data_IF_654785350255
#
_entry.id   IF_654785350255
#
_cell.length_a   1.000
_cell.length_b   1.000
_cell.length_c   1.000
_cell.angle_alpha   90.00
_cell.angle_beta   90.00
_cell.angle_gamma   90.00
#
_symmetry.space_group_name_H-M   'P 1'
#
loop_
_entity.id
_entity.type
_entity.pdbx_description
1 polymer ?
#
# COMPACT_ATOMS: atom_id res chain seq x y z
N UNK A 1 -11.19 -4.66 -14.88
CA UNK A 1 -10.38 -5.72 -15.38
C UNK A 1 -10.48 -6.62 -15.01
N UNK A 2 -10.63 -7.55 -13.58
CA UNK A 2 -10.67 -8.00 -12.71
C UNK A 2 -11.79 -9.39 -13.44
N UNK A 3 -12.61 -8.79 -13.62
CA UNK A 3 -14.21 -9.38 -13.99
C UNK A 3 -13.81 -9.95 -15.83
N UNK A 4 -12.76 -9.44 -16.25
CA UNK A 4 -12.43 -10.55 -17.38
C UNK A 4 -10.95 -11.55 -17.66
N UNK A 5 -10.43 -10.72 -16.66
CA UNK A 5 -8.94 -12.11 -15.79
C UNK A 5 -9.37 -11.96 -14.73
N UNK A 6 -9.60 -13.02 -13.69
CA UNK A 6 -10.40 -13.18 -12.03
C UNK A 6 -8.36 -13.39 -11.86
N UNK A 7 -7.48 -13.73 -12.68
CA UNK A 7 -6.18 -13.83 -11.75
C UNK A 7 -5.48 -12.63 -11.73
N UNK A 8 -6.11 -11.66 -13.23
CA UNK A 8 -5.00 -10.28 -13.16
C UNK A 8 -5.42 -9.59 -12.19
N UNK A 9 -5.09 -9.11 -11.45
CA UNK A 9 -4.88 -7.79 -10.42
C UNK A 9 -3.89 -6.89 -9.99
N UNK A 10 -3.56 -5.39 -11.04
CA UNK A 10 -3.12 -4.86 -11.23
C UNK A 10 -3.21 -3.21 -10.38
N UNK A 11 -3.63 -3.12 -9.50
CA UNK A 11 -3.98 -1.70 -8.67
C UNK A 11 -2.96 -1.38 -8.42
N UNK A 12 -2.70 -0.05 -8.60
CA UNK A 12 -1.55 0.75 -7.73
C UNK A 12 -1.45 1.14 -6.38
N UNK A 13 -1.12 1.10 -6.06
CA UNK A 13 -1.61 1.66 -4.27
C UNK A 13 -0.17 2.13 -3.46
N UNK A 14 -0.36 2.95 -2.41
CA UNK A 14 0.43 3.98 -1.77
C UNK A 14 0.69 3.42 -0.51
N UNK A 15 1.70 3.54 0.12
CA UNK A 15 2.11 3.37 1.70
C UNK A 15 2.85 4.38 1.91
N UNK A 16 2.74 4.70 3.39
CA UNK A 16 2.98 5.32 4.44
C UNK A 16 4.61 4.28 5.39
N UNK A 17 5.84 4.53 5.16
CA UNK A 17 7.01 4.20 5.12
C UNK A 17 7.45 5.20 6.66
N UNK A 18 8.00 4.91 7.47
CA UNK A 18 9.05 5.36 8.48
C UNK A 18 10.48 4.84 8.14
N UNK A 19 11.23 5.71 8.88
CA UNK A 19 12.67 5.17 9.15
C UNK A 19 13.20 4.06 9.39
N UNK A 20 14.55 3.31 9.26
CA UNK A 20 14.69 2.12 9.79
C UNK A 20 14.94 2.53 10.80
N UNK A 21 14.60 1.87 11.93
CA UNK A 21 15.12 1.92 13.43
C UNK A 21 14.21 2.67 14.36
N UNK A 22 13.30 3.50 13.54
CA UNK A 22 12.22 4.26 14.45
C UNK A 22 11.38 3.40 15.67
N UNK A 23 11.24 3.87 16.62
CA UNK A 23 11.02 3.17 18.34
C UNK A 23 9.51 3.07 17.90
N UNK A 24 8.77 1.35 18.35
CA UNK A 24 7.83 1.10 18.06
C UNK A 24 6.97 1.97 18.74
N UNK A 25 6.75 2.48 19.52
CA UNK A 25 5.96 3.14 20.37
C UNK A 25 5.51 3.99 19.41
N UNK A 26 6.69 4.62 18.72
CA UNK A 26 6.35 6.05 17.84
C UNK A 26 5.94 5.64 16.78
N UNK A 27 6.07 4.47 16.07
CA UNK A 27 5.20 3.78 14.77
C UNK A 27 3.84 3.64 15.35
N UNK A 28 3.36 3.42 16.53
CA UNK A 28 1.89 3.26 17.07
C UNK A 28 1.35 4.44 16.74
N UNK A 29 2.09 5.29 17.49
CA UNK A 29 1.02 6.62 17.48
C UNK A 29 1.18 7.27 16.62
N UNK A 30 2.07 7.12 15.12
CA UNK A 30 1.73 8.14 14.28
C UNK A 30 0.88 7.39 13.14
N UNK A 31 1.34 5.48 13.06
CA UNK A 31 -0.15 4.95 12.72
C UNK A 31 -1.34 5.56 12.75
N UNK A 32 -2.03 5.38 14.66
CA UNK A 32 -2.76 5.76 14.92
C UNK A 32 -3.51 7.13 14.47
N UNK A 33 -2.45 8.42 14.37
CA UNK A 33 -2.79 9.71 14.49
C UNK A 33 -3.20 9.58 12.57
N UNK A 34 -2.20 8.68 11.50
CA UNK A 34 -2.69 8.09 10.13
C UNK A 34 -4.43 7.85 9.98
N UNK A 35 -4.04 6.53 10.80
CA UNK A 35 -5.94 6.22 10.90
C UNK A 35 -6.97 7.34 11.23
N UNK A 36 -6.62 8.22 12.06
CA UNK A 36 -7.77 9.16 12.25
C UNK A 36 -7.67 10.24 11.03
N UNK A 37 -6.81 10.49 10.46
CA UNK A 37 -6.80 11.27 9.71
C UNK A 37 -7.46 10.50 8.32
N UNK A 38 -7.16 9.55 7.90
CA UNK A 38 -8.38 9.02 7.09
C UNK A 38 -9.30 8.61 6.57
N UNK A 39 -10.07 8.68 8.22
CA UNK A 39 -11.32 8.68 8.25
C UNK A 39 -12.02 9.93 8.49
N UNK A 40 -10.82 11.44 8.61
CA UNK A 40 -11.57 12.71 7.99
C UNK A 40 -12.24 13.02 6.81
N UNK A 41 -13.54 13.19 7.01
CA UNK A 41 -14.15 13.48 5.85
C UNK A 41 -13.32 14.15 4.65
N UNK A 42 -12.86 15.02 4.88
CA UNK A 42 -11.35 15.88 3.63
C UNK A 42 -11.07 15.03 3.20
N UNK A 43 -9.99 13.99 3.68
CA UNK A 43 -9.29 13.09 3.49
C UNK A 43 -10.13 11.79 2.76
N UNK A 44 -10.87 11.92 3.30
CA UNK A 44 -11.66 10.78 2.58
C UNK A 44 -12.04 10.80 1.69
N UNK A 45 -12.75 12.15 1.48
CA UNK A 45 -13.57 12.59 0.33
C UNK A 45 -12.29 12.85 -0.90
N UNK A 46 -11.29 13.54 -0.58
CA UNK A 46 -10.19 13.65 -1.28
C UNK A 46 -9.50 12.49 -2.27
N UNK A 47 -9.17 11.45 -1.24
CA UNK A 47 -8.50 10.21 -1.73
C UNK A 47 -9.47 9.32 -2.97
N UNK A 48 -11.42 9.32 -2.30
CA UNK A 48 -11.79 8.91 -3.41
C UNK A 48 -12.50 9.49 -4.72
N UNK A 49 -12.40 10.86 -4.76
CA UNK A 49 -12.59 11.81 -5.56
C UNK A 49 -11.09 11.57 -6.62
N UNK A 50 -9.89 11.24 -6.21
CA UNK A 50 -9.08 11.30 -6.93
C UNK A 50 -8.69 9.74 -7.36
N UNK A 51 -9.50 8.68 -7.04
CA UNK A 51 -10.21 7.25 -7.67
C UNK A 51 -9.52 6.53 -6.36
N UNK A 52 -9.26 6.55 -5.56
CA UNK A 52 -8.47 5.72 -4.65
C UNK A 52 -9.34 5.28 -2.83
N UNK A 53 -9.10 4.51 -2.89
CA UNK A 53 -10.05 3.92 -1.72
C UNK A 53 -8.63 3.72 -0.43
N UNK A 54 -9.08 4.79 0.49
CA UNK A 54 -8.79 4.83 1.67
C UNK A 54 -8.55 3.47 2.80
N UNK A 55 -7.40 3.10 2.80
CA UNK A 55 -6.84 1.86 3.79
C UNK A 55 -6.63 2.66 4.71
N UNK A 56 -6.69 2.01 5.56
CA UNK A 56 -6.12 2.09 7.30
C UNK A 56 -5.64 0.64 7.84
N UNK A 57 -4.21 0.43 7.43
CA UNK A 57 -3.61 -0.79 8.08
C UNK A 57 -3.01 -0.71 9.60
N UNK A 58 -2.56 -1.62 10.08
CA UNK A 58 -1.37 -2.00 10.75
C UNK A 58 -0.01 -1.95 10.54
N UNK A 59 0.84 -1.56 10.83
CA UNK A 59 2.15 -1.75 10.22
C UNK A 59 2.37 -3.27 9.81
N UNK A 60 1.96 -4.13 10.52
CA UNK A 60 2.52 -5.69 10.43
C UNK A 60 1.95 -5.93 9.05
N UNK A 61 0.35 -5.44 8.94
CA UNK A 61 -0.35 -5.75 7.56
C UNK A 61 0.36 -5.24 6.06
N UNK A 62 0.38 -3.71 6.59
CA UNK A 62 1.24 -3.06 5.29
C UNK A 62 2.67 -4.27 4.94
N UNK A 63 3.29 -4.44 6.18
CA UNK A 63 4.83 -5.44 5.63
C UNK A 63 4.19 -6.59 5.21
N UNK A 64 3.48 -6.99 5.16
CA UNK A 64 2.62 -8.22 4.70
C UNK A 64 2.39 -8.17 3.53
N UNK A 65 1.51 -7.45 3.15
CA UNK A 65 1.59 -6.82 1.81
C UNK A 65 2.29 -6.46 0.68
N UNK A 66 3.09 -5.92 1.45
CA UNK A 66 4.67 -5.20 0.36
C UNK A 66 5.38 -6.39 0.24
N UNK A 67 5.34 -7.03 1.19
CA UNK A 67 6.26 -8.87 1.12
C UNK A 67 5.72 -9.36 -0.61
N UNK A 68 4.26 -9.22 -0.22
CA UNK A 68 3.64 -9.76 -1.40
C UNK A 68 3.94 -9.46 -2.81
N UNK A 69 3.12 -8.22 -2.95
CA UNK A 69 3.60 -7.23 -3.53
C UNK A 69 4.66 -7.37 -4.67
N UNK A 70 5.75 -7.25 -3.81
CA UNK A 70 7.37 -7.09 -4.22
C UNK A 70 7.75 -8.88 -4.80
N UNK A 71 7.22 -9.99 -4.10
CA UNK A 71 7.41 -10.95 -4.59
C UNK A 71 6.66 -11.45 -6.13
N UNK A 72 5.16 -10.92 -6.56
CA UNK A 72 4.80 -10.91 -7.59
C UNK A 72 5.28 -10.22 -8.51
N UNK A 73 6.00 -8.59 -8.31
CA UNK A 73 6.30 -8.32 -9.33
C UNK A 73 8.01 -8.61 -9.46
N UNK A 74 8.51 -8.95 -8.70
CA UNK A 74 9.91 -9.89 -8.95
C UNK A 74 9.73 -10.82 -9.81
N UNK A 75 8.76 -11.49 -9.74
CA UNK A 75 8.35 -12.98 -10.83
C UNK A 75 7.61 -12.44 -12.26
N UNK A 76 7.25 -11.33 -12.46
CA UNK A 76 6.86 -10.51 -13.12
C UNK A 76 8.59 -9.76 -13.94
N UNK A 77 9.23 -9.25 -13.31
CA UNK A 77 10.06 -8.90 -13.86
C UNK A 77 11.19 -9.76 -15.06
N UNK A 78 11.55 -10.95 -14.17
CA UNK A 78 12.08 -11.77 -13.82
C UNK A 78 11.53 -13.03 -15.45
N UNK A 79 10.31 -13.19 -15.04
CA UNK A 79 9.64 -13.80 -16.43
C UNK A 79 9.48 -12.57 -18.09
N UNK A 80 9.70 -12.07 -17.80
CA UNK A 80 9.44 -10.54 -18.94
C UNK A 80 11.34 -10.14 -18.90
N UNK A 81 12.02 -10.45 -18.43
CA UNK A 81 13.71 -10.27 -18.66
C UNK A 81 13.38 -8.69 -18.55
N UNK A 82 12.67 -7.85 -18.07
CA UNK A 82 12.73 -6.21 -17.78
C UNK A 82 14.26 -6.07 -17.09
N UNK A 83 14.48 -5.08 -17.61
CA UNK A 83 16.07 -4.07 -17.20
C UNK A 83 15.91 -2.99 -16.72
N UNK A 84 16.24 -2.05 -15.72
CA UNK A 84 16.52 -0.77 -15.42
C UNK A 84 17.66 -0.37 -16.45
N UNK A 85 17.80 0.80 -17.39
CA UNK A 85 19.23 1.16 -17.49
C UNK A 85 20.38 1.68 -16.40
#
# INVERSE_FOLDING_TARGET
>A
MNSMFPDFEADNWYAMFFPKGTPKDIVAKLNAEIIKALKSPDVEGFIRKEGGEPVGSTPEALADYFKREAEKYTKVINAAKIVLD
#
